data_IF_858490762280
#
_entry.id   IF_858490762280
#
_cell.length_a   1.000
_cell.length_b   1.000
_cell.length_c   1.000
_cell.angle_alpha   90.00
_cell.angle_beta   90.00
_cell.angle_gamma   90.00
#
_symmetry.space_group_name_H-M   'P 1'
#
loop_
_entity.id
_entity.type
_entity.pdbx_description
1 polymer ?
#
# COMPACT_ATOMS: atom_id res chain seq x y z
N UNK A 1 28.70 33.35 25.30
CA UNK A 1 29.81 32.81 24.41
C UNK A 1 28.55 31.99 23.74
N UNK A 2 28.05 31.88 22.68
CA UNK A 2 27.50 31.19 22.24
C UNK A 2 27.76 29.96 20.90
N UNK A 3 27.27 28.74 21.58
CA UNK A 3 27.79 27.56 20.80
C UNK A 3 26.25 27.29 19.31
N UNK A 4 27.15 28.08 18.37
CA UNK A 4 26.26 27.84 17.13
C UNK A 4 26.69 26.13 17.41
N UNK A 5 25.16 25.86 17.14
CA UNK A 5 25.24 24.35 16.76
C UNK A 5 25.21 24.09 14.84
N UNK A 6 26.03 23.89 14.57
CA UNK A 6 26.41 23.41 13.16
C UNK A 6 25.65 22.51 12.85
N UNK A 7 24.23 22.69 12.33
CA UNK A 7 23.68 20.97 11.92
C UNK A 7 24.16 21.10 10.49
N UNK A 8 24.06 19.39 10.42
CA UNK A 8 25.03 18.54 9.21
C UNK A 8 23.71 18.52 8.41
N UNK A 9 23.08 20.09 7.61
CA UNK A 9 22.50 19.55 6.78
C UNK A 9 22.22 19.13 5.57
N UNK A 10 23.28 19.24 4.52
CA UNK A 10 23.61 19.00 3.08
C UNK A 10 23.31 17.15 3.12
N UNK A 11 24.10 16.44 3.72
CA UNK A 11 23.98 15.24 3.71
C UNK A 11 22.38 14.41 3.98
N UNK A 12 21.23 14.80 4.44
CA UNK A 12 20.39 14.63 4.90
C UNK A 12 19.56 14.88 3.88
N UNK A 13 19.33 15.71 2.43
CA UNK A 13 18.40 16.39 1.79
C UNK A 13 19.27 15.39 0.27
N UNK A 14 20.27 14.92 0.33
CA UNK A 14 20.65 14.09 -0.46
C UNK A 14 20.79 12.68 -0.48
N UNK A 15 20.27 12.33 0.52
CA UNK A 15 20.08 10.99 0.86
C UNK A 15 18.32 10.96 0.53
N UNK A 16 17.50 11.94 0.77
CA UNK A 16 16.29 12.09 0.61
C UNK A 16 15.95 12.10 -0.96
N UNK A 17 16.67 12.82 -1.48
CA UNK A 17 16.42 12.62 -3.11
C UNK A 17 17.34 11.33 -3.66
N UNK A 18 18.06 10.74 -3.17
CA UNK A 18 18.36 9.80 -3.74
C UNK A 18 17.50 8.24 -3.24
N UNK A 19 16.77 7.99 -2.03
CA UNK A 19 15.60 7.38 -2.13
C UNK A 19 14.48 7.57 -3.01
N UNK A 20 14.10 9.31 -3.28
CA UNK A 20 12.84 9.32 -4.52
C UNK A 20 13.25 9.13 -5.68
N UNK A 21 14.48 8.95 -5.98
CA UNK A 21 15.34 8.47 -7.25
C UNK A 21 15.13 7.08 -7.25
N UNK A 22 15.16 6.35 -6.25
CA UNK A 22 15.08 4.68 -5.90
C UNK A 22 13.64 4.35 -6.28
N UNK A 23 13.10 5.03 -5.63
CA UNK A 23 11.20 4.85 -6.05
C UNK A 23 10.73 5.22 -7.10
N UNK A 24 11.78 6.12 -7.80
CA UNK A 24 11.05 6.43 -8.84
C UNK A 24 12.00 5.13 -9.91
N UNK A 25 12.70 5.33 -10.33
CA UNK A 25 13.56 3.76 -11.08
C UNK A 25 12.64 2.80 -10.89
N UNK A 26 12.42 2.27 -9.72
CA UNK A 26 12.05 1.58 -8.98
C UNK A 26 10.38 1.00 -10.17
N UNK A 27 9.52 2.38 -10.28
CA UNK A 27 8.37 2.60 -10.84
C UNK A 27 8.99 2.87 -12.41
N UNK A 28 9.38 3.08 -12.76
CA UNK A 28 9.87 3.26 -14.47
C UNK A 28 9.89 1.59 -14.72
N UNK A 29 10.71 1.00 -13.53
CA UNK A 29 11.04 -0.43 -14.53
C UNK A 29 9.95 -1.07 -13.94
N UNK A 30 8.75 -1.07 -13.51
CA UNK A 30 7.56 -2.24 -13.34
C UNK A 30 7.17 -1.47 -14.27
N UNK A 31 6.79 -0.12 -14.87
CA UNK A 31 5.89 -0.14 -16.17
C UNK A 31 6.81 -0.91 -17.36
N UNK A 32 7.78 -0.39 -17.20
CA UNK A 32 8.85 -0.87 -18.40
C UNK A 32 8.78 -2.71 -18.63
N UNK A 33 8.71 -3.32 -17.63
CA UNK A 33 8.49 -4.62 -17.43
C UNK A 33 7.02 -5.24 -17.90
N UNK A 34 5.68 -3.90 -17.49
CA UNK A 34 4.23 -4.43 -18.11
C UNK A 34 4.13 -4.31 -19.09
N UNK A 35 4.93 -3.38 -19.72
CA UNK A 35 4.62 -2.89 -21.07
C UNK A 35 5.68 -3.65 -22.41
N UNK A 36 7.09 -4.08 -21.56
CA UNK A 36 7.41 -5.02 -22.30
C UNK A 36 7.40 -6.62 -22.31
N UNK A 37 6.10 -6.91 -21.32
CA UNK A 37 5.64 -8.23 -21.76
C UNK A 37 3.94 -8.12 -21.17
N UNK A 38 3.51 -7.78 -22.36
CA UNK A 38 2.09 -7.71 -22.92
C UNK A 38 1.46 -8.86 -22.54
N UNK A 39 1.84 -10.10 -22.81
CA UNK A 39 1.26 -11.44 -22.71
C UNK A 39 1.09 -12.15 -21.06
N UNK A 40 2.85 -11.54 -20.31
CA UNK A 40 2.43 -11.72 -19.30
C UNK A 40 1.24 -10.85 -18.63
N UNK A 41 1.41 -9.74 -18.85
CA UNK A 41 0.65 -8.63 -17.89
C UNK A 41 -1.22 -9.02 -18.37
N UNK A 42 -1.71 -9.77 -19.61
CA UNK A 42 -2.38 -9.90 -19.83
C UNK A 42 -3.10 -11.11 -19.28
N UNK A 43 -2.32 -12.19 -18.73
CA UNK A 43 -2.44 -13.26 -18.18
C UNK A 43 -2.28 -13.20 -16.54
N UNK A 44 -2.76 -11.80 -16.32
CA UNK A 44 -2.80 -11.48 -15.08
C UNK A 44 -1.07 -12.11 -14.07
N UNK A 45 -0.34 -12.54 -14.41
CA UNK A 45 1.03 -12.64 -13.67
C UNK A 45 1.41 -12.30 -12.78
N UNK A 46 2.26 -10.69 -13.21
CA UNK A 46 2.16 -9.69 -12.45
C UNK A 46 1.41 -9.19 -12.22
N UNK A 47 0.60 -9.06 -12.00
CA UNK A 47 -1.07 -8.44 -10.86
C UNK A 47 -1.09 -9.54 -9.75
N UNK A 48 -0.70 -10.59 -10.04
CA UNK A 48 -1.14 -11.82 -8.84
C UNK A 48 0.33 -12.08 -8.53
N UNK A 49 1.54 -11.72 -8.63
CA UNK A 49 2.40 -12.04 -8.12
C UNK A 49 2.74 -10.57 -6.98
N UNK A 50 2.39 -9.48 -7.46
CA UNK A 50 2.38 -8.24 -6.99
C UNK A 50 0.97 -7.95 -5.91
N UNK A 51 0.21 -8.83 -5.79
CA UNK A 51 -0.92 -9.02 -5.06
C UNK A 51 -0.12 -9.72 -3.97
N UNK A 52 0.07 -10.88 -3.75
CA UNK A 52 0.58 -11.95 -2.76
C UNK A 52 1.59 -11.02 -2.54
N UNK A 53 2.93 -10.67 -2.71
CA UNK A 53 3.82 -10.06 -2.20
C UNK A 53 3.83 -8.83 -1.27
N UNK A 54 2.25 -8.10 -1.68
CA UNK A 54 1.81 -6.64 -1.07
C UNK A 54 1.02 -7.62 -0.02
N UNK A 55 -0.15 -8.68 -0.08
CA UNK A 55 -0.26 -9.34 1.07
C UNK A 55 0.50 -9.58 2.08
N UNK A 56 1.58 -10.44 1.74
CA UNK A 56 2.71 -10.85 2.21
C UNK A 56 3.43 -9.79 3.19
N UNK A 57 3.75 -8.55 2.74
CA UNK A 57 3.85 -7.64 3.15
C UNK A 57 3.42 -6.75 4.28
N UNK A 58 1.56 -7.10 4.13
CA UNK A 58 0.99 -5.92 4.81
C UNK A 58 1.01 -7.05 6.02
N UNK A 59 1.02 -8.68 5.67
CA UNK A 59 0.44 -9.47 7.35
C UNK A 59 1.91 -9.25 8.12
N UNK A 60 3.11 -9.63 7.55
CA UNK A 60 4.02 -9.52 8.17
C UNK A 60 4.06 -8.30 8.80
N UNK A 61 3.88 -6.95 8.14
CA UNK A 61 4.17 -5.45 8.67
C UNK A 61 3.43 -5.51 10.08
N UNK A 62 1.79 -6.12 9.54
CA UNK A 62 0.85 -6.31 11.16
C UNK A 62 1.77 -7.42 12.39
N UNK A 63 2.43 -8.91 12.10
CA UNK A 63 3.02 -9.30 12.82
C UNK A 63 3.82 -8.81 13.97
N UNK A 64 4.93 -7.78 12.97
CA UNK A 64 6.31 -7.26 13.38
C UNK A 64 6.08 -5.95 14.34
N UNK A 65 4.31 -5.21 14.00
CA UNK A 65 3.91 -4.10 14.84
C UNK A 65 3.39 -4.48 15.63
N UNK A 66 2.53 -5.77 16.22
CA UNK A 66 2.25 -6.71 17.33
C UNK A 66 2.99 -7.41 18.14
N UNK A 67 4.62 -7.55 17.10
CA UNK A 67 5.71 -7.80 18.20
C UNK A 67 6.42 -6.86 18.76
N UNK A 68 5.86 -5.71 18.16
CA UNK A 68 6.76 -4.85 19.33
C UNK A 68 6.11 -4.24 20.98
N UNK A 69 4.80 -4.60 20.84
CA UNK A 69 3.64 -4.62 21.69
C UNK A 69 3.90 -5.47 22.94
N UNK A 70 3.60 -4.85 24.25
CA UNK A 70 3.78 -5.70 25.23
C UNK A 70 2.27 -6.35 25.27
N UNK A 71 1.46 -7.09 24.55
CA UNK A 71 0.67 -8.34 24.49
C UNK A 71 1.48 -9.37 24.85
N UNK A 72 0.28 -10.26 25.43
CA UNK A 72 0.87 -11.74 25.55
C UNK A 72 1.04 -12.84 24.14
N UNK A 73 1.74 -13.93 24.21
CA UNK A 73 1.57 -14.21 22.66
C UNK A 73 0.62 -15.09 22.43
N UNK A 74 -0.31 -15.43 23.05
CA UNK A 74 -1.96 -15.76 22.35
C UNK A 74 -2.86 -14.52 22.58
N UNK A 75 -2.86 -13.45 23.14
CA UNK A 75 -3.61 -12.01 22.44
C UNK A 75 -3.03 -12.14 20.86
N UNK A 76 -1.86 -12.09 21.05
CA UNK A 76 -0.84 -11.30 19.64
C UNK A 76 -1.69 -12.39 18.46
N UNK A 77 -1.46 -13.42 18.52
CA UNK A 77 -1.87 -14.76 17.70
C UNK A 77 -3.32 -14.47 17.36
N UNK A 78 -3.90 -14.10 18.11
CA UNK A 78 -5.34 -14.18 18.20
C UNK A 78 -6.07 -12.93 17.42
N UNK A 79 -5.14 -11.60 17.81
CA UNK A 79 -5.31 -9.93 17.19
C UNK A 79 -4.62 -10.33 15.84
N UNK A 80 -3.74 -10.88 15.51
CA UNK A 80 -3.50 -11.22 13.86
C UNK A 80 -4.34 -11.55 13.41
N UNK A 81 -4.87 -13.15 13.75
CA UNK A 81 -6.00 -13.98 13.05
C UNK A 81 -6.95 -13.15 12.78
N UNK A 82 -7.57 -11.84 13.56
CA UNK A 82 -8.89 -11.51 13.75
C UNK A 82 -8.94 -10.67 12.48
N UNK A 83 -7.70 -10.11 12.18
CA UNK A 83 -7.35 -8.71 11.19
C UNK A 83 -7.06 -10.11 10.05
N UNK A 84 -6.61 -10.82 10.08
CA UNK A 84 -5.70 -11.75 8.85
C UNK A 84 -7.18 -12.95 8.18
N UNK A 85 -7.91 -12.94 9.00
CA UNK A 85 -8.75 -14.09 8.31
C UNK A 85 -9.91 -12.92 7.32
N UNK A 86 -10.40 -12.34 7.95
CA UNK A 86 -11.36 -11.31 7.13
C UNK A 86 -10.62 -10.70 5.93
N UNK A 87 -9.37 -10.32 6.43
CA UNK A 87 -9.01 -9.34 4.96
C UNK A 87 -8.55 -10.04 4.06
N UNK A 88 -8.24 -11.18 4.16
CA UNK A 88 -7.64 -12.97 2.92
C UNK A 88 -9.14 -13.12 2.74
N UNK A 89 -10.44 -13.24 3.42
CA UNK A 89 -11.32 -14.16 3.18
C UNK A 89 -12.44 -12.57 2.34
N UNK A 90 -11.85 -11.51 2.57
CA UNK A 90 -12.56 -10.50 1.79
C UNK A 90 -11.44 -10.02 0.34
N UNK A 91 -10.22 -10.80 0.20
CA UNK A 91 -9.75 -10.56 -1.17
C UNK A 91 -10.18 -11.74 -1.43
N UNK A 92 -10.47 -13.16 -1.16
CA UNK A 92 -10.77 -14.34 -1.88
C UNK A 92 -12.49 -13.78 -2.36
N UNK A 93 -13.15 -13.09 -1.95
CA UNK A 93 -14.43 -12.57 -2.17
C UNK A 93 -14.77 -12.14 -3.59
N UNK A 94 -13.52 -10.95 -3.47
CA UNK A 94 -13.18 -10.06 -4.44
C UNK A 94 -12.46 -10.67 -5.55
N UNK A 95 -11.78 -11.26 -5.71
CA UNK A 95 -10.96 -12.04 -6.91
C UNK A 95 -12.01 -12.69 -7.51
N UNK A 96 -12.54 -13.93 -6.59
CA UNK A 96 -14.04 -14.64 -7.09
C UNK A 96 -14.40 -13.93 -8.33
N UNK A 97 -15.29 -12.59 -7.45
CA UNK A 97 -16.11 -12.12 -8.08
C UNK A 97 -15.51 -10.91 -9.47
N UNK A 98 -14.36 -10.85 -9.50
CA UNK A 98 -12.97 -10.35 -10.63
C UNK A 98 -13.59 -11.73 -11.88
N UNK A 99 -13.11 -12.73 -11.33
CA UNK A 99 -12.68 -13.60 -12.32
C UNK A 99 -13.91 -13.97 -12.97
N UNK A 100 -15.59 -13.91 -12.25
CA UNK A 100 -16.49 -14.65 -12.65
C UNK A 100 -17.31 -13.05 -13.77
N UNK A 101 -16.04 -12.47 -14.01
CA UNK A 101 -16.82 -11.27 -14.38
C UNK A 101 -17.65 -9.88 -13.90
N UNK A 102 -18.02 -10.43 -12.26
CA UNK A 102 -18.61 -9.39 -11.41
C UNK A 102 -18.57 -7.40 -11.45
N UNK A 103 -17.14 -7.34 -11.62
CA UNK A 103 -16.95 -5.81 -12.21
C UNK A 103 -16.85 -5.31 -13.32
N UNK A 104 -17.78 -5.89 -14.59
CA UNK A 104 -17.85 -4.93 -15.49
C UNK A 104 -19.10 -4.70 -15.95
N UNK A 105 -18.97 -3.13 -16.17
CA UNK A 105 -20.06 -2.64 -16.48
C UNK A 105 -21.11 -2.92 -17.45
N UNK A 106 -21.96 -3.34 -16.91
CA UNK A 106 -23.47 -3.56 -18.25
C UNK A 106 -24.25 -2.92 -17.50
N UNK A 107 -24.83 -1.96 -18.82
CA UNK A 107 -26.60 -1.31 -18.40
C UNK A 107 -27.27 -1.92 -17.47
N UNK A 108 -27.58 -1.05 -16.53
CA UNK A 108 -28.98 -1.24 -15.55
C UNK A 108 -28.70 -1.80 -14.23
N UNK A 109 -27.11 -2.59 -14.55
CA UNK A 109 -26.44 -3.06 -13.35
C UNK A 109 -25.94 -2.03 -12.09
N UNK A 110 -26.02 -2.41 -11.30
CA UNK A 110 -25.29 -1.37 -9.98
C UNK A 110 -23.76 -1.94 -10.32
N UNK A 111 -23.02 -0.92 -10.13
CA UNK A 111 -21.86 -0.51 -10.28
C UNK A 111 -20.86 -1.47 -8.59
N UNK A 112 -20.69 -2.65 -9.20
CA UNK A 112 -19.91 -3.57 -7.97
C UNK A 112 -18.76 -2.79 -7.48
N UNK A 113 -18.08 -2.31 -8.35
CA UNK A 113 -16.60 -1.45 -8.22
C UNK A 113 -16.51 -0.57 -6.65
N UNK A 114 -17.29 0.39 -7.06
CA UNK A 114 -16.97 1.25 -5.59
C UNK A 114 -17.70 0.44 -4.09
N UNK A 115 -18.96 -0.85 -4.42
CA UNK A 115 -18.81 -1.60 -3.20
C UNK A 115 -17.76 -1.85 -3.09
N UNK A 116 -17.35 -2.82 -3.86
CA UNK A 116 -16.18 -3.70 -3.51
C UNK A 116 -15.23 -2.73 -2.42
N UNK A 117 -14.87 -1.77 -2.81
CA UNK A 117 -13.76 -0.65 -2.39
C UNK A 117 -14.33 -0.05 -0.99
N UNK A 118 -15.41 0.34 -1.43
CA UNK A 118 -16.16 1.37 -0.18
C UNK A 118 -16.53 0.69 1.34
N UNK A 119 -17.48 -0.53 0.81
CA UNK A 119 -17.55 -1.48 1.90
C UNK A 119 -16.74 -2.01 3.14
N UNK A 120 -15.21 -2.41 3.00
CA UNK A 120 -13.82 -2.58 3.69
C UNK A 120 -13.96 -1.51 4.85
N UNK A 121 -13.58 -0.30 3.82
CA UNK A 121 -13.93 0.69 4.35
C UNK A 121 -14.20 1.66 5.39
N UNK A 122 -15.73 1.27 5.32
CA UNK A 122 -17.02 1.84 5.99
C UNK A 122 -17.39 1.17 7.34
N UNK A 123 -16.79 -0.73 7.10
CA UNK A 123 -16.81 -1.90 8.02
C UNK A 123 -16.02 -1.37 9.29
N UNK A 124 -14.57 -1.79 8.17
CA UNK A 124 -13.46 -2.13 8.99
C UNK A 124 -12.87 -0.57 9.60
N UNK A 125 -13.02 0.48 8.95
CA UNK A 125 -12.36 1.32 9.93
C UNK A 125 -12.98 1.90 10.88
N UNK A 126 -14.44 1.92 11.40
CA UNK A 126 -14.82 1.89 12.67
C UNK A 126 -14.25 0.81 13.49
N UNK A 127 -14.41 -0.11 13.28
CA UNK A 127 -14.14 -1.03 13.91
C UNK A 127 -12.97 -1.36 14.37
N UNK A 128 -11.96 -0.92 13.71
CA UNK A 128 -10.52 -0.52 13.77
C UNK A 128 -9.90 0.89 15.02
N UNK A 129 -10.86 1.96 14.65
CA UNK A 129 -10.49 3.03 15.36
C UNK A 129 -11.15 2.48 17.09
N UNK A 130 -12.29 1.89 16.96
CA UNK A 130 -12.67 1.20 18.42
C UNK A 130 -11.55 0.65 19.28
N UNK A 131 -10.82 0.17 18.40
CA UNK A 131 -9.77 -1.28 19.10
C UNK A 131 -8.78 -0.80 19.93
N UNK A 132 -9.02 -0.63 20.87
CA UNK A 132 -7.39 -0.71 21.68
C UNK A 132 -6.31 -1.31 21.31
N UNK A 133 -6.46 -2.65 20.78
CA UNK A 133 -5.32 -3.25 20.45
C UNK A 133 -4.76 -2.84 19.22
N UNK A 134 -5.61 -2.38 18.30
CA UNK A 134 -5.13 -1.54 17.03
C UNK A 134 -4.28 -0.15 17.59
N UNK A 135 -4.93 0.52 18.29
CA UNK A 135 -4.49 1.66 18.89
C UNK A 135 -3.03 1.41 19.67
N UNK A 136 -3.07 0.06 20.36
CA UNK A 136 -1.65 -0.38 20.60
C UNK A 136 -0.59 -0.72 19.77
N UNK A 137 -1.01 -1.48 18.93
CA UNK A 137 -0.11 -1.45 17.77
C UNK A 137 0.88 -0.25 17.15
N UNK A 138 -0.54 0.83 16.58
CA UNK A 138 0.19 1.74 16.05
C UNK A 138 0.57 2.67 16.79
N UNK A 139 0.81 3.00 18.12
CA UNK A 139 1.20 3.59 19.26
C UNK A 139 2.97 3.05 19.50
N UNK A 140 3.12 2.03 19.21
CA UNK A 140 4.42 1.00 19.14
C UNK A 140 4.54 0.76 18.15
N UNK A 141 4.34 1.24 16.86
CA UNK A 141 5.07 1.61 15.72
C UNK A 141 5.66 3.26 15.27
N UNK A 142 6.38 3.41 14.92
CA UNK A 142 7.34 4.31 14.29
C UNK A 142 6.71 4.80 13.12
N UNK A 143 6.02 6.29 13.04
CA UNK A 143 5.34 6.79 12.05
C UNK A 143 6.01 6.81 10.83
N UNK A 144 7.97 7.05 10.74
CA UNK A 144 8.17 6.26 9.81
C UNK A 144 8.27 5.02 8.95
N UNK A 145 8.18 4.13 9.75
CA UNK A 145 7.98 2.58 9.35
C UNK A 145 6.65 2.63 8.81
N UNK A 146 5.72 3.05 9.10
CA UNK A 146 4.37 3.09 8.20
C UNK A 146 4.13 3.50 7.32
N UNK A 147 4.80 4.91 7.49
CA UNK A 147 4.98 5.82 5.99
C UNK A 147 5.64 4.93 4.53
N UNK A 148 7.07 4.70 5.01
CA UNK A 148 7.98 3.55 4.15
C UNK A 148 7.26 2.48 3.59
N UNK A 149 6.33 1.30 4.73
CA UNK A 149 6.10 0.72 3.89
C UNK A 149 4.69 1.06 2.99
N UNK A 150 4.52 2.08 2.56
CA UNK A 150 3.62 3.17 1.39
C UNK A 150 4.33 2.63 0.42
N UNK A 151 5.21 2.60 -0.17
CA UNK A 151 6.49 2.01 -1.26
C UNK A 151 5.89 1.10 -2.38
N UNK A 152 4.90 0.04 -1.26
CA UNK A 152 4.43 -0.64 -2.53
C UNK A 152 3.17 -0.47 -3.51
N UNK A 153 3.12 0.65 -3.20
CA UNK A 153 1.99 1.69 -3.62
C UNK A 153 2.61 2.15 -5.30
N UNK A 154 3.94 2.42 -5.74
CA UNK A 154 4.48 2.44 -6.68
C UNK A 154 3.84 1.14 -7.74
N UNK A 155 3.53 0.19 -7.17
CA UNK A 155 2.82 -1.09 -7.94
C UNK A 155 1.73 -0.37 -9.06
N UNK A 156 0.66 0.24 -8.35
CA UNK A 156 -0.60 1.39 -8.69
C UNK A 156 0.04 1.77 -10.06
N UNK A 157 0.81 2.11 -10.18
CA UNK A 157 1.26 2.96 -11.21
C UNK A 157 0.77 2.12 -12.70
N UNK A 158 0.41 0.85 -12.73
CA UNK A 158 0.11 0.30 -13.31
C UNK A 158 -1.64 0.41 -14.10
N UNK A 159 -2.16 0.78 -12.77
CA UNK A 159 -3.64 1.67 -13.59
C UNK A 159 -3.26 2.45 -14.72
N UNK A 160 -2.62 3.42 -15.01
CA UNK A 160 -1.89 4.45 -15.76
C UNK A 160 -1.64 3.83 -16.84
N UNK A 161 -1.03 2.87 -16.64
CA UNK A 161 -0.72 1.87 -18.23
C UNK A 161 -1.79 1.28 -18.59
N UNK A 162 -2.85 0.82 -17.85
CA UNK A 162 -4.10 0.37 -18.30
C UNK A 162 -4.97 1.22 -18.91
N UNK A 163 -4.95 2.25 -18.55
CA UNK A 163 -5.19 3.62 -19.23
C UNK A 163 -4.55 3.91 -19.97
N UNK A 164 -3.98 3.97 -20.59
CA UNK A 164 -2.88 4.29 -21.81
C UNK A 164 -3.20 3.07 -22.68
N UNK A 165 -3.59 2.15 -22.46
CA UNK A 165 -3.87 1.00 -23.33
C UNK A 165 -5.59 0.64 -23.71
N UNK A 166 -5.90 1.66 -23.24
CA UNK A 166 -7.48 1.50 -23.48
C UNK A 166 -8.45 0.25 -22.89
N UNK A 167 -7.48 -0.47 -21.29
CA UNK A 167 -8.00 -1.16 -20.87
C UNK A 167 -8.89 -1.18 -19.56
N UNK A 168 -8.50 0.32 -19.21
CA UNK A 168 -9.34 0.17 -17.90
C UNK A 168 -9.86 1.98 -18.05
N UNK A 169 -11.60 2.65 -17.55
CA UNK A 169 -12.10 3.50 -17.25
C UNK A 169 -10.89 4.61 -16.94
N UNK A 170 -10.69 5.65 -17.67
CA UNK A 170 -10.19 6.59 -16.90
C UNK A 170 -10.56 7.46 -15.80
N UNK A 171 -12.07 7.82 -15.21
CA UNK A 171 -12.51 7.69 -14.16
C UNK A 171 -12.00 6.85 -12.68
N UNK A 172 -11.50 5.68 -13.04
CA UNK A 172 -10.86 5.23 -11.74
C UNK A 172 -9.43 5.09 -11.92
N UNK A 173 -9.04 4.90 -13.45
CA UNK A 173 -7.85 4.80 -13.81
C UNK A 173 -6.59 5.64 -12.94
N UNK A 174 -6.81 7.12 -13.65
CA UNK A 174 -6.50 8.05 -13.33
C UNK A 174 -6.42 8.86 -11.50
N UNK A 175 -7.43 9.06 -11.25
CA UNK A 175 -7.06 9.23 -9.62
C UNK A 175 -6.36 8.07 -8.58
N UNK A 176 -6.89 6.80 -9.03
CA UNK A 176 -6.05 5.61 -8.37
C UNK A 176 -4.77 5.54 -8.76
N UNK A 177 -4.14 5.31 -10.20
CA UNK A 177 -2.85 5.35 -10.39
C UNK A 177 -1.84 6.49 -9.73
N UNK A 178 -2.51 8.02 -10.51
CA UNK A 178 -1.78 8.83 -9.75
C UNK A 178 -1.76 9.07 -8.43
N UNK A 179 -2.42 8.92 -7.34
CA UNK A 179 -2.88 8.61 -5.93
C UNK A 179 -1.62 7.60 -5.58
N UNK A 180 -1.59 6.43 -6.15
CA UNK A 180 -1.12 5.21 -5.56
C UNK A 180 0.50 5.62 -5.80
N UNK A 181 0.57 6.17 -7.69
CA UNK A 181 2.43 6.78 -7.55
C UNK A 181 2.70 7.62 -6.88
N UNK A 182 2.30 8.61 -6.44
CA UNK A 182 2.92 10.06 -5.91
C UNK A 182 2.93 9.54 -4.69
N UNK A 183 2.21 8.90 -4.02
CA UNK A 183 2.32 8.15 -2.37
C UNK A 183 3.46 7.30 -2.24
N UNK A 184 3.42 6.24 -3.41
CA UNK A 184 4.79 5.20 -3.45
C UNK A 184 5.94 5.69 -3.67
N UNK A 185 6.06 7.11 -4.67
CA UNK A 185 7.05 7.71 -5.30
C UNK A 185 7.77 8.35 -3.61
N UNK A 186 6.64 9.35 -2.84
CA UNK A 186 7.14 9.87 -1.38
C UNK A 186 7.25 9.29 -0.32
N UNK A 187 7.10 7.90 -0.24
CA UNK A 187 7.11 7.03 0.76
C UNK A 187 8.59 7.19 1.43
N UNK A 188 9.50 6.26 0.65
CA UNK A 188 10.89 6.84 1.44
C UNK A 188 11.48 8.22 1.42
N UNK A 189 11.32 9.13 0.83
CA UNK A 189 12.24 10.00 0.99
C UNK A 189 11.11 11.01 2.65
N UNK A 190 10.24 10.80 2.57
CA UNK A 190 9.45 11.08 3.79
C UNK A 190 9.49 10.58 4.86
N UNK A 191 9.38 9.16 4.70
CA UNK A 191 9.98 8.27 6.25
C UNK A 191 11.43 8.64 6.39
N UNK A 192 12.07 9.10 5.82
CA UNK A 192 13.68 9.19 5.96
C UNK A 192 13.74 10.73 6.65
N UNK A 193 13.06 11.62 6.06
CA UNK A 193 13.15 12.74 6.68
C UNK A 193 12.21 12.80 8.11
N UNK A 194 11.49 11.81 8.72
CA UNK A 194 10.78 11.71 9.33
C UNK A 194 11.86 11.17 10.39
N UNK A 195 12.47 10.11 9.91
CA UNK A 195 13.35 9.34 10.80
C UNK A 195 14.41 10.06 11.70
N UNK A 196 14.43 11.20 11.19
CA UNK A 196 15.74 12.28 11.00
C UNK A 196 15.34 13.21 11.62
N UNK A 197 13.96 13.24 12.20
CA UNK A 197 13.21 14.60 13.05
C UNK A 197 13.20 14.44 14.63
N UNK A 198 14.20 15.35 15.05
CA UNK A 198 13.81 15.29 16.66
C UNK A 198 12.51 14.86 17.10
N UNK A 199 12.45 14.14 18.44
CA UNK A 199 11.29 13.88 19.13
C UNK A 199 11.20 14.62 20.06
#
# INVERSE_FOLDING_TARGET
MSTTLTRPMPASRSAAIMLFVIALVATICWLAVNAGFPELRVAGLFSTVARLAITATILAALWVGLARTQLDGGKRITTWLVVTVPFLAWQALVWSAAVAGGFRLQPGAIPMLPIAILLPLVIGLPLLMRSRRVAAILDAMPPYWLIGLQVYRILGSIFLLAYATGNLAGLFALPAGTGDTLVGLLALPTAYLLYLAPR
#
